data_IF_870363636523
#
_entry.id   IF_870363636523
#
_cell.length_a   1.000
_cell.length_b   1.000
_cell.length_c   1.000
_cell.angle_alpha   90.00
_cell.angle_beta   90.00
_cell.angle_gamma   90.00
#
_symmetry.space_group_name_H-M   'P 1'
#
loop_
_entity.id
_entity.type
_entity.pdbx_description
1 polymer ?
#
# COMPACT_ATOMS: atom_id res chain seq x y z
N UNK A 1 -1.09 12.77 -13.28
CA UNK A 1 -2.08 12.39 -12.17
C UNK A 1 -3.18 13.72 -12.41
N UNK A 2 -3.82 13.87 -13.62
CA UNK A 2 -5.00 14.99 -13.92
C UNK A 2 -6.36 14.32 -13.09
N UNK A 3 -6.45 12.86 -12.96
CA UNK A 3 -7.81 12.71 -12.53
C UNK A 3 -8.05 12.21 -11.18
N UNK A 4 -6.71 12.38 -10.20
CA UNK A 4 -6.86 11.84 -8.94
C UNK A 4 -7.63 12.92 -8.12
N UNK A 5 -8.16 12.12 -7.30
CA UNK A 5 -8.75 12.83 -6.23
C UNK A 5 -8.54 12.94 -4.88
N UNK A 6 -7.63 12.27 -4.82
CA UNK A 6 -6.17 12.29 -3.39
C UNK A 6 -5.14 11.78 -4.04
N UNK A 7 -4.37 12.48 -3.49
CA UNK A 7 -2.89 11.93 -3.79
C UNK A 7 -2.06 12.39 -2.13
N UNK A 8 -1.33 11.01 -1.93
CA UNK A 8 0.23 11.60 -0.67
C UNK A 8 1.52 10.98 -1.46
N UNK A 9 2.49 10.77 -1.27
CA UNK A 9 3.67 10.68 -0.66
C UNK A 9 3.75 9.44 0.11
N UNK A 10 4.56 8.58 -0.12
CA UNK A 10 4.77 7.09 0.55
C UNK A 10 6.05 7.32 1.17
N UNK A 11 6.05 7.84 2.20
CA UNK A 11 7.46 7.64 3.37
C UNK A 11 7.49 6.85 4.38
N UNK A 12 6.19 6.95 5.09
CA UNK A 12 6.06 5.89 6.71
C UNK A 12 5.33 4.59 6.49
N UNK A 13 5.27 4.01 5.03
CA UNK A 13 4.58 3.29 4.28
C UNK A 13 2.95 3.03 4.23
N UNK A 14 3.21 2.32 2.66
CA UNK A 14 1.72 1.89 2.19
C UNK A 14 -0.05 2.26 3.36
N UNK A 15 0.75 1.48 4.10
CA UNK A 15 -0.33 1.01 5.07
C UNK A 15 -0.40 2.13 5.97
N UNK A 16 0.49 2.54 6.59
CA UNK A 16 0.41 4.64 6.91
C UNK A 16 -0.13 5.26 6.55
N UNK A 17 -0.08 6.17 5.48
CA UNK A 17 -0.19 6.72 4.29
C UNK A 17 -1.79 6.13 3.66
N UNK A 18 -2.16 4.96 3.49
CA UNK A 18 -3.42 4.17 2.84
C UNK A 18 -4.53 4.29 4.12
N UNK A 19 -4.19 4.41 5.39
CA UNK A 19 -5.10 4.71 6.42
C UNK A 19 -5.18 6.41 6.63
N UNK A 20 -4.40 7.08 6.51
CA UNK A 20 -4.37 8.54 6.73
C UNK A 20 -4.99 9.22 5.14
N UNK A 21 -4.66 8.57 4.16
CA UNK A 21 -5.89 8.87 3.04
C UNK A 21 -7.26 8.25 3.04
N UNK A 22 -7.78 7.19 3.73
CA UNK A 22 -8.66 6.52 4.19
C UNK A 22 -9.91 7.13 4.96
N UNK A 23 -8.77 7.93 6.58
CA UNK A 23 -10.19 8.41 7.22
C UNK A 23 -9.79 9.80 6.67
N UNK A 24 -8.93 10.59 6.35
CA UNK A 24 -9.42 11.53 5.45
C UNK A 24 -10.57 12.00 4.42
N UNK A 25 -11.23 11.03 3.90
CA UNK A 25 -11.72 11.15 2.93
C UNK A 25 -13.15 10.36 3.27
N UNK A 26 -12.58 9.99 4.35
CA UNK A 26 -14.16 8.83 5.09
C UNK A 26 -14.56 7.72 4.39
N UNK A 27 -13.87 6.73 3.35
CA UNK A 27 -13.53 5.41 2.70
C UNK A 27 -13.21 4.83 3.50
N UNK A 28 -12.91 3.38 2.83
CA UNK A 28 -12.18 2.26 2.49
C UNK A 28 -11.42 2.37 1.63
N UNK A 29 -10.22 2.14 1.90
CA UNK A 29 -8.81 1.59 0.77
C UNK A 29 -8.82 -0.04 1.32
N UNK A 30 -8.91 -0.75 -0.44
CA UNK A 30 -8.93 -1.99 -0.24
C UNK A 30 -7.67 -2.57 -1.21
N UNK A 31 -6.05 -2.76 -0.95
CA UNK A 31 -5.45 -3.13 -1.73
C UNK A 31 -5.38 -4.25 -1.81
N UNK A 32 -5.02 -5.40 -3.25
CA UNK A 32 -4.92 -6.58 -3.20
C UNK A 32 -3.60 -7.09 -3.38
N UNK A 33 -3.48 -8.27 -2.84
CA UNK A 33 -2.30 -9.17 -2.41
C UNK A 33 -1.99 -9.66 -4.08
N UNK A 34 -2.74 -10.32 -4.53
CA UNK A 34 -3.01 -10.65 -6.23
C UNK A 34 -2.56 -9.51 -7.10
N UNK A 35 -2.78 -8.02 -6.79
CA UNK A 35 -2.65 -7.35 -8.16
C UNK A 35 -0.94 -6.79 -7.98
N UNK A 36 -0.21 -6.82 -6.20
CA UNK A 36 0.63 -6.17 -6.03
C UNK A 36 1.68 -7.41 -6.34
N UNK A 37 1.51 -8.92 -6.37
CA UNK A 37 1.89 -10.05 -6.91
C UNK A 37 2.36 -10.01 -8.28
N UNK A 38 1.49 -9.82 -9.22
CA UNK A 38 1.50 -9.52 -10.49
C UNK A 38 2.21 -8.36 -11.24
N UNK A 39 3.05 -7.06 -10.43
CA UNK A 39 3.84 -6.23 -10.59
C UNK A 39 5.52 -7.07 -11.02
N UNK A 40 5.59 -6.89 -11.95
CA UNK A 40 7.14 -7.64 -12.28
C UNK A 40 8.38 -7.60 -11.00
N UNK A 41 8.53 -6.61 -10.65
CA UNK A 41 9.48 -6.92 -9.59
C UNK A 41 9.33 -7.03 -8.03
N UNK A 42 7.96 -7.62 -8.22
CA UNK A 42 7.58 -8.41 -6.73
C UNK A 42 8.53 -9.69 -6.29
N UNK A 43 8.65 -10.32 -7.69
CA UNK A 43 9.26 -11.65 -7.48
C UNK A 43 10.72 -11.19 -6.91
N UNK A 44 11.30 -10.57 -7.37
CA UNK A 44 13.01 -10.20 -7.05
C UNK A 44 12.69 -9.99 -5.54
N UNK A 45 11.89 -8.65 -5.52
CA UNK A 45 11.81 -8.43 -3.93
C UNK A 45 11.39 -9.50 -2.92
N UNK A 46 10.49 -10.70 -3.15
CA UNK A 46 9.87 -11.80 -2.56
C UNK A 46 11.16 -12.70 -2.72
N UNK A 47 11.95 -12.94 -3.22
CA UNK A 47 13.10 -14.30 -3.20
C UNK A 47 14.04 -13.02 -2.38
N UNK A 48 14.53 -12.02 -2.53
CA UNK A 48 14.84 -11.47 -1.11
C UNK A 48 14.92 -10.80 0.24
N UNK A 49 13.66 -11.47 0.21
CA UNK A 49 12.88 -11.40 1.44
C UNK A 49 13.13 -13.04 2.39
N UNK A 50 12.84 -13.95 1.03
CA UNK A 50 13.44 -15.20 1.56
C UNK A 50 14.60 -15.48 2.40
N UNK A 51 15.60 -14.93 0.93
CA UNK A 51 17.58 -15.19 1.68
C UNK A 51 17.43 -14.70 2.78
N UNK A 52 16.70 -13.44 3.73
CA UNK A 52 17.10 -12.87 4.98
C UNK A 52 15.75 -13.81 5.85
N UNK A 53 15.53 -14.42 5.70
CA UNK A 53 14.02 -15.29 6.31
C UNK A 53 13.39 -13.56 7.26
N UNK A 54 12.73 -12.79 6.33
CA UNK A 54 11.91 -11.98 6.26
C UNK A 54 10.28 -12.11 5.70
N UNK A 55 9.31 -11.43 5.91
CA UNK A 55 8.15 -11.27 4.91
C UNK A 55 7.99 -10.05 4.15
N UNK A 56 8.13 -10.29 3.03
CA UNK A 56 8.17 -9.58 1.83
C UNK A 56 6.69 -8.79 2.41
N UNK A 57 5.70 -8.96 2.90
CA UNK A 57 4.38 -8.31 3.44
C UNK A 57 4.68 -6.87 4.40
N UNK A 58 5.59 -7.30 5.05
CA UNK A 58 6.05 -6.38 6.14
C UNK A 58 7.23 -5.16 5.10
N UNK A 59 8.08 -5.83 4.26
CA UNK A 59 8.23 -4.62 2.77
C UNK A 59 7.47 -3.66 2.61
N UNK A 60 6.49 -4.31 1.98
CA UNK A 60 5.47 -3.68 0.62
C UNK A 60 4.36 -2.69 1.78
N UNK A 61 4.36 -3.30 2.88
CA UNK A 61 3.09 -2.62 3.54
C UNK A 61 3.68 -1.34 4.83
N UNK A 62 5.16 -1.90 4.95
CA UNK A 62 5.29 -1.11 6.43
C UNK A 62 6.81 -0.74 5.84
N UNK A 63 7.80 -0.78 4.60
CA UNK A 63 8.08 -0.11 4.52
C UNK A 63 8.31 1.05 3.93
N UNK A 64 9.50 2.14 4.51
CA UNK A 64 9.00 3.50 4.20
C UNK A 64 10.72 3.91 3.47
N UNK A 65 10.15 5.22 3.00
CA UNK A 65 11.46 6.06 2.21
C UNK A 65 11.61 5.24 0.61
N UNK A 66 10.29 4.77 0.16
CA UNK A 66 9.84 5.03 -1.06
C UNK A 66 9.96 5.83 -1.89
N UNK A 67 9.65 7.18 -1.50
CA UNK A 67 9.40 8.46 -2.23
C UNK A 67 8.35 7.82 -3.69
N UNK A 68 7.04 7.07 -3.59
CA UNK A 68 6.20 6.70 -4.54
C UNK A 68 5.07 7.37 -4.28
N UNK A 69 4.36 7.79 -5.43
CA UNK A 69 3.07 8.63 -5.26
C UNK A 69 1.59 7.23 -4.90
N UNK A 70 1.26 7.02 -3.59
CA UNK A 70 -0.66 6.66 -3.93
C UNK A 70 -1.58 7.63 -4.06
N UNK A 71 -2.48 7.17 -5.44
CA UNK A 71 -3.51 7.91 -5.65
C UNK A 71 -4.85 7.29 -5.83
N UNK A 72 -5.76 7.80 -5.57
CA UNK A 72 -6.65 7.06 -5.68
C UNK A 72 -7.78 7.94 -6.71
N UNK A 73 -8.26 7.51 -7.58
CA UNK A 73 -9.03 8.39 -9.10
C UNK A 73 -9.22 7.30 -9.60
N UNK A 74 -10.02 7.92 -10.93
CA UNK A 74 -10.31 6.99 -12.10
C UNK A 74 -9.24 7.21 -13.57
N UNK A 75 -8.81 6.47 -14.27
CA UNK A 75 -8.15 6.26 -15.33
C UNK A 75 -7.00 7.05 -15.00
N UNK A 76 -6.44 6.37 -13.89
CA UNK A 76 -4.79 7.50 -13.63
C UNK A 76 -3.78 6.32 -13.99
N UNK A 77 -2.35 7.01 -14.68
CA UNK A 77 -1.25 6.90 -15.02
C UNK A 77 -0.63 6.28 -13.83
N UNK A 78 -0.80 4.79 -13.76
CA UNK A 78 0.36 4.19 -12.50
C UNK A 78 -0.16 2.40 -12.60
N UNK A 79 0.40 2.05 -11.53
CA UNK A 79 0.09 0.66 -11.34
C UNK A 79 -1.23 0.36 -10.43
N UNK A 80 -2.17 -0.21 -10.67
CA UNK A 80 -3.71 -0.04 -9.88
C UNK A 80 -3.41 -1.77 -8.95
N UNK A 81 -3.20 -1.24 -7.67
CA UNK A 81 -2.79 -1.93 -6.23
C UNK A 81 -4.52 -2.47 -5.67
N UNK A 82 -5.31 -1.24 -6.04
CA UNK A 82 -6.56 -1.91 -5.28
C UNK A 82 -7.79 -1.08 -5.98
N UNK A 83 -8.55 -0.78 -4.93
CA UNK A 83 -9.98 -0.30 -4.84
C UNK A 83 -10.43 0.97 -3.96
N UNK A 84 -11.32 1.90 -3.97
CA UNK A 84 -11.96 2.44 -2.80
C UNK A 84 -13.47 2.00 -2.62
N UNK A 85 -13.48 2.16 -1.65
CA UNK A 85 -15.28 1.35 -1.28
C UNK A 85 -15.45 2.25 -0.05
N UNK A 86 -16.97 2.21 -0.28
CA UNK A 86 -18.08 2.73 1.05
C UNK A 86 -17.45 2.04 2.45
N UNK A 87 -17.07 2.53 3.12
CA UNK A 87 -16.73 2.40 4.53
C UNK A 87 -15.66 2.88 5.63
N UNK A 88 -14.75 2.45 6.27
CA UNK A 88 -14.00 3.14 7.27
C UNK A 88 -12.51 2.33 7.18
N UNK A 89 -10.93 2.69 7.47
CA UNK A 89 -9.91 2.16 7.51
C UNK A 89 -9.40 1.25 5.78
N UNK A 90 -8.57 0.47 6.66
CA UNK A 90 -7.92 0.13 5.45
C UNK A 90 -7.39 -1.56 5.39
N UNK A 91 -7.44 -2.47 4.50
CA UNK A 91 -7.11 -3.84 4.13
C UNK A 91 -5.89 -4.27 3.00
N UNK A 92 -5.42 -4.99 3.61
CA UNK A 92 -4.45 -5.90 2.28
C UNK A 92 -5.29 -7.12 1.70
N UNK A 93 -6.26 -7.77 0.55
CA UNK A 93 -7.39 -7.97 0.47
C UNK A 93 -6.25 -9.21 0.06
N UNK A 94 -6.05 -10.45 0.56
CA UNK A 94 -5.19 -11.77 0.57
C UNK A 94 -4.39 -11.83 1.49
N UNK A 95 -4.29 -11.15 2.65
CA UNK A 95 -3.27 -11.40 3.81
C UNK A 95 -4.04 -11.98 5.01
N UNK A 96 -3.45 -12.52 5.66
CA UNK A 96 -3.60 -12.91 7.15
C UNK A 96 -3.15 -11.88 8.23
N UNK A 97 -1.50 -11.71 7.66
CA UNK A 97 -1.29 -10.93 8.47
C UNK A 97 -1.37 -9.22 7.91
N UNK A 98 -1.30 -8.06 8.55
CA UNK A 98 -1.47 -6.82 8.76
C UNK A 98 0.21 -6.23 9.35
N UNK A 99 1.05 -5.49 7.79
CA UNK A 99 2.04 -5.08 8.17
C UNK A 99 1.94 -4.05 9.34
N UNK A 100 2.62 -3.45 10.11
CA UNK A 100 3.05 -2.35 11.36
C UNK A 100 4.39 -1.55 11.00
N UNK A 101 3.68 -0.50 10.57
CA UNK A 101 4.65 0.47 10.02
C UNK A 101 5.45 1.35 11.29
N UNK A 102 6.49 2.19 10.84
CA UNK A 102 7.15 3.05 12.20
C UNK A 102 5.84 3.68 12.62
N UNK A 103 6.42 4.00 14.04
CA UNK A 103 6.21 4.87 14.58
C UNK A 103 7.84 5.61 15.92
N UNK A 104 7.30 6.94 15.54
CA UNK A 104 8.46 7.81 16.36
C UNK A 104 8.29 7.48 18.04
N UNK A 105 6.92 7.60 18.32
CA UNK A 105 6.87 7.40 19.69
C UNK A 105 5.24 6.74 19.95
N UNK A 106 5.11 5.67 21.34
CA UNK A 106 3.79 5.41 21.43
C UNK A 106 3.18 5.92 22.56
#
# INVERSE_FOLDING_TARGET
MRNAHALIDISDGLMTQGAQMASASHVRCEFSAAKIEAIDEFADLAQLADEVNANVWDWVGAGGEDHVFLAAGKDLSGTCIGEVVTGDGIAIIGLEHVPQGFVHFN
#
